data_IF_543820260623
#
_entry.id   IF_543820260623
#
_cell.length_a   1.000
_cell.length_b   1.000
_cell.length_c   1.000
_cell.angle_alpha   90.00
_cell.angle_beta   90.00
_cell.angle_gamma   90.00
#
_symmetry.space_group_name_H-M   'P 1'
#
loop_
_entity.id
_entity.type
_entity.pdbx_description
1 polymer ?
#
# COMPACT_ATOMS: atom_id res chain seq x y z
N UNK A 1 10.24 24.39 1.57
CA UNK A 1 10.38 25.38 0.12
C UNK A 1 9.73 24.52 -0.76
N UNK A 2 9.70 24.74 -2.16
CA UNK A 2 9.17 23.96 -3.34
C UNK A 2 9.90 22.91 -3.57
N UNK A 3 11.17 22.77 -3.32
CA UNK A 3 12.56 21.64 -3.71
C UNK A 3 11.15 20.64 -2.62
N UNK A 4 11.31 20.88 -1.09
CA UNK A 4 10.65 19.82 -0.32
C UNK A 4 9.27 19.31 -0.43
N UNK A 5 8.26 19.90 -0.95
CA UNK A 5 7.36 19.77 -1.69
C UNK A 5 7.41 18.61 -2.66
N UNK A 6 8.33 19.11 -3.66
CA UNK A 6 8.49 17.69 -4.82
C UNK A 6 8.99 16.43 -4.95
N UNK A 7 10.03 17.22 -3.20
CA UNK A 7 10.48 15.46 -2.81
C UNK A 7 9.43 14.43 -2.33
N UNK A 8 8.75 15.40 -1.15
CA UNK A 8 7.32 14.43 -0.44
C UNK A 8 6.31 13.94 -1.42
N UNK A 9 6.10 14.40 -2.56
CA UNK A 9 4.80 14.05 -3.44
C UNK A 9 5.39 13.23 -4.11
N UNK A 10 7.33 12.78 -5.00
CA UNK A 10 7.70 12.15 -5.22
C UNK A 10 7.70 10.63 -4.77
N UNK A 11 8.63 11.03 -3.31
CA UNK A 11 8.11 10.06 -2.24
C UNK A 11 7.02 9.52 -2.01
N UNK A 12 5.84 9.56 -1.85
CA UNK A 12 4.65 9.87 -1.86
C UNK A 12 3.66 8.91 -2.76
N UNK A 13 4.17 9.57 -3.69
CA UNK A 13 3.97 9.14 -5.78
C UNK A 13 4.25 7.51 -5.75
N UNK A 14 5.60 7.35 -5.68
CA UNK A 14 6.27 6.33 -5.87
C UNK A 14 5.63 5.09 -4.84
N UNK A 15 5.77 5.45 -3.48
CA UNK A 15 5.03 4.74 -2.46
C UNK A 15 3.24 4.16 -3.60
N UNK A 16 3.20 4.80 -3.41
CA UNK A 16 1.01 5.27 -3.87
C UNK A 16 1.06 3.93 -5.05
N UNK A 17 2.48 3.98 -6.42
CA UNK A 17 1.99 2.97 -7.43
C UNK A 17 2.22 1.66 -7.14
N UNK A 18 3.19 1.36 -6.09
CA UNK A 18 3.50 0.10 -5.98
C UNK A 18 2.26 -0.61 -5.29
N UNK A 19 2.11 0.15 -4.26
CA UNK A 19 0.12 -0.46 -3.27
C UNK A 19 -0.01 -0.52 -4.50
N UNK A 20 -0.76 0.09 -5.44
CA UNK A 20 -1.40 0.17 -6.42
C UNK A 20 -1.43 -1.08 -7.25
N UNK A 21 -0.55 -1.10 -7.42
CA UNK A 21 -0.15 -2.32 -8.39
C UNK A 21 -0.37 -3.72 -7.28
N UNK A 22 0.36 -3.73 -6.38
CA UNK A 22 -0.21 -4.73 -5.79
C UNK A 22 -1.45 -5.64 -4.91
N UNK A 23 -2.53 -4.13 -4.52
CA UNK A 23 -4.01 -4.27 -4.33
C UNK A 23 -4.24 -4.32 -6.21
N UNK A 24 -3.96 -3.99 -7.38
CA UNK A 24 -4.84 -4.03 -8.34
C UNK A 24 -4.38 -6.25 -9.03
N UNK A 25 -3.08 -6.82 -8.27
CA UNK A 25 -2.82 -7.73 -8.44
C UNK A 25 -3.93 -8.52 -7.76
N UNK A 26 -4.11 -8.27 -6.52
CA UNK A 26 -5.02 -9.00 -5.26
C UNK A 26 -6.39 -8.65 -5.21
N UNK A 27 -7.20 -7.78 -6.17
CA UNK A 27 -8.46 -7.37 -7.05
C UNK A 27 -8.95 -8.62 -7.92
N UNK A 28 -7.84 -8.61 -8.86
CA UNK A 28 -7.93 -9.57 -10.13
C UNK A 28 -7.97 -11.23 -10.14
N UNK A 29 -7.62 -11.08 -8.84
CA UNK A 29 -7.56 -13.04 -7.96
C UNK A 29 -8.44 -12.90 -6.92
N UNK A 30 -9.61 -12.23 -6.34
CA UNK A 30 -10.66 -11.92 -5.61
C UNK A 30 -11.56 -12.21 -6.92
N UNK A 31 -11.73 -11.67 -8.12
CA UNK A 31 -12.94 -11.79 -8.94
C UNK A 31 -12.78 -12.80 -9.63
N UNK A 32 -13.08 -13.96 -9.73
CA UNK A 32 -13.22 -15.34 -10.49
C UNK A 32 -13.52 -15.38 -12.18
N UNK A 33 -14.81 -14.26 -12.24
CA UNK A 33 -15.01 -13.99 -13.34
C UNK A 33 -14.30 -12.92 -14.36
N UNK A 34 -13.49 -12.17 -13.37
CA UNK A 34 -13.04 -10.88 -14.28
C UNK A 34 -13.86 -10.02 -15.09
N UNK A 35 -15.16 -9.61 -14.98
CA UNK A 35 -15.86 -8.53 -15.91
C UNK A 35 -15.24 -6.94 -15.36
N UNK A 36 -14.73 -6.22 -16.62
CA UNK A 36 -13.99 -5.57 -17.03
C UNK A 36 -14.41 -4.62 -16.12
N UNK A 37 -15.86 -4.31 -15.95
CA UNK A 37 -16.45 -3.34 -15.66
C UNK A 37 -16.51 -3.34 -14.04
N UNK A 38 -16.37 -4.45 -12.89
CA UNK A 38 -16.53 -4.57 -11.61
C UNK A 38 -14.67 -3.93 -11.46
N UNK A 39 -13.83 -4.76 -12.48
CA UNK A 39 -12.64 -4.14 -12.06
C UNK A 39 -12.38 -3.13 -12.04
N UNK A 40 -12.77 -2.48 -13.11
CA UNK A 40 -12.49 -0.64 -13.46
C UNK A 40 -13.32 -0.01 -12.24
N UNK A 41 -14.41 -0.41 -11.78
CA UNK A 41 -15.28 0.35 -10.61
C UNK A 41 -14.48 0.06 -9.69
N UNK A 42 -13.70 -1.09 -9.13
CA UNK A 42 -12.92 -1.13 -7.79
C UNK A 42 -11.66 -0.45 -8.11
N UNK A 43 -10.96 -0.62 -9.15
CA UNK A 43 -9.66 -0.16 -9.28
C UNK A 43 -10.12 1.56 -8.96
N UNK A 44 -10.66 2.25 -9.85
CA UNK A 44 -11.45 3.58 -9.05
C UNK A 44 -12.29 3.98 -7.91
N UNK A 45 -12.53 3.18 -7.25
CA UNK A 45 -12.68 3.11 -6.02
C UNK A 45 -11.77 3.54 -4.97
N UNK A 46 -10.78 2.30 -5.25
CA UNK A 46 -9.24 2.47 -4.84
C UNK A 46 -8.74 3.64 -5.12
N UNK A 47 -8.52 4.16 -6.31
CA UNK A 47 -8.09 5.30 -6.88
C UNK A 47 -8.30 6.33 -5.55
N UNK A 48 -9.81 6.86 -5.60
CA UNK A 48 -10.53 7.92 -4.48
C UNK A 48 -10.06 7.76 -3.83
N UNK A 49 -10.02 6.65 -2.87
CA UNK A 49 -9.34 6.34 -1.51
C UNK A 49 -8.31 7.31 -0.91
N UNK A 50 -7.17 7.61 -2.22
CA UNK A 50 -6.25 8.37 -1.76
C UNK A 50 -6.99 10.23 -1.77
N UNK A 51 -7.47 10.38 -2.90
CA UNK A 51 -7.49 12.09 -2.52
C UNK A 51 -8.74 12.11 -0.91
N UNK A 52 -9.62 11.01 -0.38
CA UNK A 52 -10.27 11.00 0.25
C UNK A 52 -9.52 11.40 1.45
N UNK A 53 -8.55 10.14 1.76
CA UNK A 53 -7.71 10.19 2.84
C UNK A 53 -7.05 11.63 2.73
N UNK A 54 -6.22 11.97 1.95
CA UNK A 54 -5.55 13.56 2.11
C UNK A 54 -6.56 14.71 2.62
N UNK A 55 -8.07 14.27 1.90
CA UNK A 55 -9.16 15.47 2.47
C UNK A 55 -9.26 15.88 3.85
N UNK A 56 -9.10 14.28 4.50
CA UNK A 56 -8.97 13.85 5.81
C UNK A 56 -8.05 14.67 6.73
N UNK A 57 -7.06 14.16 6.26
CA UNK A 57 -5.56 14.82 6.67
C UNK A 57 -5.52 16.38 7.01
N UNK A 58 -5.86 17.22 5.98
CA UNK A 58 -6.20 18.28 5.54
C UNK A 58 -7.51 19.01 6.33
N UNK A 59 -8.27 18.28 6.58
CA UNK A 59 -9.37 19.06 7.40
C UNK A 59 -9.15 18.74 9.16
N UNK A 60 -8.64 17.99 9.49
CA UNK A 60 -7.73 16.92 11.06
C UNK A 60 -6.63 18.37 10.84
N UNK A 61 -5.79 18.45 10.43
CA UNK A 61 -4.58 19.57 10.09
C UNK A 61 -5.11 21.29 10.49
N UNK A 62 -6.37 21.72 9.92
CA UNK A 62 -6.77 22.66 10.00
C UNK A 62 -7.79 22.80 11.48
N UNK A 63 -8.01 21.81 12.13
CA UNK A 63 -9.36 21.49 13.39
C UNK A 63 -8.91 21.34 14.54
N UNK A 64 -7.51 20.67 14.48
CA UNK A 64 -6.77 19.97 15.73
C UNK A 64 -5.66 20.39 15.75
N UNK A 65 -4.77 20.93 17.05
CA UNK A 65 -3.59 20.84 16.96
C UNK A 65 -3.09 20.47 18.65
N UNK A 66 -1.82 20.50 18.07
CA UNK A 66 -1.04 20.35 19.92
C UNK A 66 -0.99 19.03 19.53
N UNK A 67 -1.29 17.96 21.00
CA UNK A 67 -1.06 16.59 21.44
C UNK A 67 -2.43 16.08 20.51
N UNK A 68 -3.48 16.98 20.67
CA UNK A 68 -4.48 15.54 20.00
C UNK A 68 -4.54 15.71 18.67
N UNK A 69 -3.79 16.34 18.01
CA UNK A 69 -3.15 16.09 16.19
C UNK A 69 -2.24 14.67 15.92
N UNK A 70 -1.47 14.64 17.24
CA UNK A 70 -0.47 13.92 17.16
C UNK A 70 -0.95 12.32 17.79
N UNK A 71 -2.41 12.49 18.48
CA UNK A 71 -2.97 11.34 18.69
C UNK A 71 -3.16 10.86 17.50
N UNK A 72 -3.90 11.43 17.06
CA UNK A 72 -5.17 11.54 16.12
C UNK A 72 -3.99 10.76 14.13
N UNK A 73 -3.14 11.65 14.65
CA UNK A 73 -1.68 10.72 13.79
C UNK A 73 -1.37 9.36 13.85
N UNK A 74 -1.12 9.52 15.38
CA UNK A 74 -0.26 8.02 15.71
C UNK A 74 -1.51 6.64 15.63
N UNK A 75 -2.48 7.03 16.28
CA UNK A 75 -3.58 6.32 15.93
C UNK A 75 -4.02 5.76 14.17
N UNK A 76 -4.32 6.55 13.79
CA UNK A 76 -4.07 6.61 12.07
C UNK A 76 -3.08 6.16 11.17
N UNK A 77 -2.17 6.06 11.51
CA UNK A 77 -0.78 5.70 10.98
C UNK A 77 -1.00 4.45 11.48
N UNK A 78 -1.04 4.08 12.75
CA UNK A 78 -1.21 2.69 13.21
C UNK A 78 -1.82 1.72 12.47
N UNK A 79 -3.76 2.29 12.51
CA UNK A 79 -4.20 1.65 11.73
C UNK A 79 -3.94 1.05 10.04
N UNK A 80 -3.48 2.43 9.55
CA UNK A 80 -3.42 2.34 8.32
C UNK A 80 -2.23 1.10 7.96
N UNK A 81 -1.13 1.34 8.78
CA UNK A 81 0.24 -0.02 9.17
C UNK A 81 -0.28 -1.10 9.25
N UNK A 82 -1.01 -1.49 10.08
CA UNK A 82 -1.41 -2.43 10.59
C UNK A 82 -2.89 -3.29 9.56
N UNK A 83 -3.25 -2.83 8.67
CA UNK A 83 -3.96 -3.12 7.36
C UNK A 83 -3.36 -3.23 6.60
N UNK A 84 -2.76 -2.60 6.31
CA UNK A 84 -1.57 -2.81 5.23
C UNK A 84 -0.43 -4.55 5.48
N UNK A 85 -0.15 -4.55 6.82
CA UNK A 85 0.71 -5.81 7.03
C UNK A 85 -1.02 -6.79 7.04
N UNK A 86 -1.31 -7.09 7.15
CA UNK A 86 -2.34 -8.20 7.18
C UNK A 86 -3.06 -8.61 5.90
N UNK A 87 -3.51 -7.25 4.94
CA UNK A 87 -3.45 -7.37 3.34
C UNK A 87 -2.25 -8.32 3.02
N UNK A 88 -1.26 -7.49 3.21
CA UNK A 88 -0.42 -8.58 2.91
C UNK A 88 0.30 -10.13 2.54
N UNK A 89 -0.43 -10.19 3.89
CA UNK A 89 0.02 -11.58 4.81
C UNK A 89 -0.98 -12.34 3.85
N UNK A 90 -2.47 -11.81 4.14
CA UNK A 90 -3.46 -12.76 3.85
C UNK A 90 -3.80 -13.02 2.83
N UNK A 91 -3.50 -11.40 2.20
CA UNK A 91 -3.86 -11.71 0.10
C UNK A 91 -2.70 -11.86 -0.75
N UNK A 92 -1.90 -11.20 -0.23
CA UNK A 92 -0.39 -11.28 -1.38
C UNK A 92 0.43 -12.51 -1.35
N UNK A 93 0.47 -12.87 -0.08
CA UNK A 93 1.41 -13.58 0.29
C UNK A 93 0.96 -15.34 0.19
N UNK A 94 -0.08 -15.63 1.37
CA UNK A 94 -0.79 -16.64 1.57
C UNK A 94 -2.35 -17.38 0.52
N UNK A 95 -2.81 -16.16 0.16
CA UNK A 95 -4.09 -16.74 -1.34
C UNK A 95 -3.08 -16.11 -2.36
N UNK A 96 -2.09 -15.68 -2.74
CA UNK A 96 -1.81 -15.02 -3.92
C UNK A 96 -0.26 -15.94 -4.76
N UNK A 97 0.17 -16.37 -3.40
CA UNK A 97 1.23 -17.31 -3.89
C UNK A 97 0.71 -19.48 -4.01
N UNK A 98 -0.01 -19.49 -4.86
CA UNK A 98 -0.10 -20.55 -5.28
C UNK A 98 0.36 -21.04 -6.59
N UNK A 99 1.68 -21.91 -7.15
CA UNK A 99 1.93 -22.43 -8.34
C UNK A 99 1.29 -23.13 -8.63
N UNK A 100 1.08 -22.69 -9.70
CA UNK A 100 0.33 -23.74 -10.85
C UNK A 100 1.11 -24.79 -11.31
N UNK A 101 2.84 -25.37 -10.97
CA UNK A 101 3.31 -26.30 -11.18
C UNK A 101 4.39 -26.28 -9.86
N UNK A 102 5.03 -27.61 -9.67
CA UNK A 102 6.06 -27.41 -8.52
C UNK A 102 7.15 -26.88 -9.79
N UNK A 103 7.64 -25.25 -8.30
CA UNK A 103 8.69 -24.77 -9.36
C UNK A 103 9.94 -25.01 -8.06
N UNK A 104 10.98 -25.21 -8.65
CA UNK A 104 12.11 -25.10 -7.15
C UNK A 104 12.04 -24.18 -6.21
N UNK A 105 11.68 -23.33 -6.84
CA UNK A 105 11.42 -21.42 -5.97
C UNK A 105 10.44 -21.28 -5.25
N UNK A 106 9.61 -22.34 -4.93
CA UNK A 106 8.14 -22.08 -4.14
C UNK A 106 8.62 -22.70 -3.04
N UNK A 107 9.74 -22.33 -2.43
CA UNK A 107 10.11 -22.89 -0.84
C UNK A 107 9.98 -21.23 0.23
N UNK A 108 9.20 -21.64 1.70
CA UNK A 108 9.11 -20.47 2.34
C UNK A 108 10.62 -20.14 2.65
N UNK A 109 12.00 -20.35 2.35
CA UNK A 109 13.26 -19.10 2.22
C UNK A 109 13.14 -18.62 1.13
N UNK A 110 12.89 -19.07 -0.06
CA UNK A 110 12.99 -17.98 -1.16
C UNK A 110 11.71 -16.53 -1.27
N UNK A 111 10.56 -17.04 -0.46
CA UNK A 111 9.34 -16.05 -0.33
C UNK A 111 10.37 -15.54 0.36
N UNK A 112 10.49 -15.45 2.19
CA UNK A 112 11.28 -14.76 2.91
C UNK A 112 12.50 -13.90 2.04
N UNK A 113 13.62 -14.04 1.80
CA UNK A 113 13.51 -13.64 0.90
C UNK A 113 13.49 -12.52 -0.13
N UNK A 114 12.63 -12.76 -0.84
CA UNK A 114 11.47 -11.99 -1.89
C UNK A 114 11.32 -11.10 -0.92
N UNK A 115 10.78 -10.95 0.26
CA UNK A 115 10.11 -10.11 0.79
C UNK A 115 11.20 -8.82 1.66
N UNK A 116 12.23 -9.85 2.00
CA UNK A 116 13.03 -8.80 2.67
C UNK A 116 14.25 -8.07 1.44
N UNK A 117 14.43 -8.39 0.26
CA UNK A 117 14.03 -7.76 -0.84
C UNK A 117 13.68 -6.54 -1.44
N UNK A 118 12.31 -6.44 -0.88
CA UNK A 118 11.23 -5.76 -1.20
C UNK A 118 11.24 -4.85 -0.16
N UNK A 119 11.15 -5.30 0.72
CA UNK A 119 11.48 -4.09 2.23
C UNK A 119 12.39 -3.33 1.74
N UNK A 120 14.19 -3.72 1.21
CA UNK A 120 15.22 -3.52 2.03
C UNK A 120 15.22 -1.85 0.07
N UNK A 121 15.01 -2.80 -0.77
CA UNK A 121 14.13 -1.64 -1.80
C UNK A 121 13.51 -0.62 -1.45
N UNK A 122 12.66 -0.89 -0.70
CA UNK A 122 11.98 0.37 -0.31
C UNK A 122 12.08 1.27 0.96
N UNK A 123 13.02 0.48 1.77
CA UNK A 123 13.86 1.06 2.82
C UNK A 123 14.73 2.52 2.49
N UNK A 124 15.50 1.53 0.87
CA UNK A 124 16.67 2.22 0.62
C UNK A 124 15.78 3.79 -0.24
N UNK A 125 14.97 3.47 -0.95
CA UNK A 125 13.92 4.89 -1.91
C UNK A 125 13.90 5.54 -0.71
N UNK A 126 12.80 5.12 0.61
CA UNK A 126 12.86 6.29 1.82
C UNK A 126 13.86 6.98 2.66
N UNK A 127 15.14 6.31 2.09
CA UNK A 127 16.61 7.33 2.69
C UNK A 127 16.37 8.55 2.16
N UNK A 128 15.88 8.53 0.49
CA UNK A 128 15.97 10.36 -0.17
C UNK A 128 14.50 10.64 0.24
N UNK A 129 13.92 10.42 1.08
CA UNK A 129 12.29 10.84 1.78
C UNK A 129 13.40 12.40 2.86
#
# INVERSE_FOLDING_TARGET
TKADAWRNLWTISLHKIFAAIAMGIALLRMLPKRPFLLTVAYSFAFAISSPIGVGIGIAIDATAEGHVADWIYAISMGLACGVFIYVAINHLIAKGFKPQAKLYFDTPFFKFVAVLLGVGVIAVVMIWD
#
